data_IF_631687937693
#
_entry.id   IF_631687937693
#
_cell.length_a   1.000
_cell.length_b   1.000
_cell.length_c   1.000
_cell.angle_alpha   90.00
_cell.angle_beta   90.00
_cell.angle_gamma   90.00
#
_symmetry.space_group_name_H-M   'P 1'
#
loop_
_entity.id
_entity.type
_entity.pdbx_description
1 polymer ?
#
# COMPACT_ATOMS: atom_id res chain seq x y z
N UNK A 1 14.21 5.92 -18.45
CA UNK A 1 13.70 4.54 -18.23
C UNK A 1 12.20 5.74 -18.60
N UNK A 2 11.50 4.15 -19.45
CA UNK A 2 10.07 4.55 -20.41
C UNK A 2 9.10 4.86 -19.16
N UNK A 3 8.20 5.93 -18.84
CA UNK A 3 6.91 5.75 -17.68
C UNK A 3 6.54 4.35 -17.72
N UNK A 4 5.95 4.43 -19.14
CA UNK A 4 5.25 3.19 -19.59
C UNK A 4 5.31 2.32 -18.84
N UNK A 5 6.45 1.22 -18.84
CA UNK A 5 7.05 0.14 -18.12
C UNK A 5 6.72 0.45 -16.28
N UNK A 6 7.39 1.70 -16.23
CA UNK A 6 7.17 1.36 -14.37
C UNK A 6 5.49 1.68 -14.17
N UNK A 7 4.71 2.55 -14.85
CA UNK A 7 3.25 1.98 -14.70
C UNK A 7 2.60 0.94 -14.24
N UNK A 8 3.43 0.16 -15.59
CA UNK A 8 2.99 -1.52 -15.38
C UNK A 8 3.88 -2.29 -14.65
N UNK A 9 4.39 -1.85 -14.45
CA UNK A 9 5.28 -2.12 -12.87
C UNK A 9 4.85 -2.30 -11.70
N UNK A 10 4.70 -0.49 -11.41
CA UNK A 10 3.44 -0.46 -10.08
C UNK A 10 2.21 -1.14 -10.27
N UNK A 11 1.26 -1.32 -11.73
CA UNK A 11 0.25 -2.22 -11.21
C UNK A 11 0.36 -3.56 -11.08
N UNK A 12 1.16 -4.55 -12.01
CA UNK A 12 1.83 -5.67 -11.57
C UNK A 12 2.12 -5.67 -10.04
N UNK A 13 2.89 -4.84 -9.39
CA UNK A 13 3.04 -4.97 -7.74
C UNK A 13 1.52 -4.30 -7.01
N UNK A 14 0.80 -3.75 -7.41
CA UNK A 14 -0.97 -3.75 -6.67
C UNK A 14 -1.58 -4.63 -6.86
N UNK A 15 -1.73 -5.52 -8.24
CA UNK A 15 -2.85 -6.62 -8.42
C UNK A 15 -1.94 -7.80 -7.60
N UNK A 16 -0.47 -8.18 -7.92
CA UNK A 16 0.08 -9.14 -6.81
C UNK A 16 -0.16 -9.36 -5.47
N UNK A 17 0.07 -7.62 -4.99
CA UNK A 17 -0.41 -7.64 -3.35
C UNK A 17 -1.82 -7.82 -2.76
N UNK A 18 -2.28 -7.34 -3.72
CA UNK A 18 -3.64 -7.19 -3.02
C UNK A 18 -4.58 -8.67 -3.75
N UNK A 19 -3.97 -9.79 -4.80
CA UNK A 19 -4.43 -10.79 -4.72
C UNK A 19 -4.07 -12.01 -3.42
N UNK A 20 -2.72 -11.57 -3.22
CA UNK A 20 -2.74 -12.04 -1.70
C UNK A 20 -3.04 -12.05 -0.77
N UNK A 21 -3.69 -11.41 -0.42
CA UNK A 21 -4.17 -10.59 0.69
C UNK A 21 -5.60 -10.74 0.12
N UNK A 22 -6.07 -11.19 -0.72
CA UNK A 22 -7.56 -11.62 -1.11
C UNK A 22 -7.67 -12.94 -0.41
N UNK A 23 -6.24 -14.14 -0.86
CA UNK A 23 -6.01 -15.05 -0.35
C UNK A 23 -6.38 -15.68 1.12
N UNK A 24 -6.16 -14.84 2.05
CA UNK A 24 -6.15 -14.67 3.72
C UNK A 24 -7.75 -14.48 3.97
N UNK A 25 -8.78 -13.91 3.24
CA UNK A 25 -9.48 -14.26 3.51
C UNK A 25 -10.74 -15.46 3.52
N UNK A 26 -9.75 -16.35 2.56
CA UNK A 26 -10.50 -17.49 2.12
C UNK A 26 -9.73 -18.52 2.98
N UNK A 27 -9.19 -18.15 4.27
CA UNK A 27 -8.61 -19.64 4.91
C UNK A 27 -9.89 -19.83 5.59
N UNK A 28 -9.63 -20.88 6.82
CA UNK A 28 -10.11 -20.91 8.05
C UNK A 28 -10.54 -19.73 9.06
N UNK A 29 -12.18 -19.70 9.60
CA UNK A 29 -12.06 -18.63 10.70
C UNK A 29 -11.27 -18.77 11.90
N UNK A 30 -10.85 -20.51 12.27
CA UNK A 30 -10.13 -20.67 13.20
C UNK A 30 -8.79 -20.01 13.64
N UNK A 31 -8.41 -19.63 11.76
CA UNK A 31 -6.91 -19.35 12.00
C UNK A 31 -6.71 -17.96 11.32
N UNK A 32 -8.23 -17.27 10.78
CA UNK A 32 -8.09 -16.19 11.02
C UNK A 32 -8.33 -15.25 12.48
N UNK A 33 -8.98 -15.90 13.26
CA UNK A 33 -9.40 -15.34 14.39
C UNK A 33 -8.04 -15.79 15.67
N UNK A 34 -7.54 -16.65 15.37
CA UNK A 34 -6.22 -16.65 16.23
C UNK A 34 -5.09 -15.82 16.40
N UNK A 35 -5.01 -15.20 17.91
CA UNK A 35 -4.26 -14.55 18.54
C UNK A 35 -2.96 -14.34 18.68
N UNK A 36 -1.70 -14.25 18.24
CA UNK A 36 -0.52 -14.56 19.00
C UNK A 36 -0.25 -15.02 19.62
N UNK A 37 0.84 -15.64 20.85
CA UNK A 37 0.84 -15.60 21.74
C UNK A 37 1.90 -14.28 22.63
N UNK A 38 2.12 -13.75 21.58
CA UNK A 38 2.81 -12.22 22.22
C UNK A 38 1.63 -11.21 21.96
N UNK A 39 0.59 -11.87 22.15
CA UNK A 39 -0.67 -10.44 22.20
C UNK A 39 -0.77 -9.82 20.88
N UNK A 40 0.07 -9.92 19.68
CA UNK A 40 -0.08 -9.09 18.87
C UNK A 40 -1.36 -9.55 17.64
N UNK A 41 -1.60 -8.87 16.70
CA UNK A 41 -2.65 -8.44 15.61
C UNK A 41 -3.09 -10.18 15.25
N UNK A 42 -4.47 -10.35 14.70
CA UNK A 42 -5.01 -11.58 14.19
C UNK A 42 -5.22 -11.27 12.98
N UNK A 43 -5.44 -12.09 11.80
CA UNK A 43 -4.89 -11.99 10.70
C UNK A 43 -6.33 -11.00 10.02
N UNK A 44 -7.78 -10.88 11.02
CA UNK A 44 -8.79 -10.20 10.72
C UNK A 44 -7.92 -8.71 11.17
N UNK A 45 -7.33 -8.68 12.03
CA UNK A 45 -7.05 -7.05 12.07
C UNK A 45 -6.26 -6.64 11.71
N UNK A 46 -5.02 -7.46 11.29
CA UNK A 46 -3.88 -7.19 10.00
C UNK A 46 -5.14 -6.57 9.13
N UNK A 47 -5.57 -7.26 8.64
CA UNK A 47 -6.28 -7.22 7.20
C UNK A 47 -7.32 -5.59 7.16
N UNK A 48 -7.96 -5.67 8.33
CA UNK A 48 -8.18 -4.02 9.10
C UNK A 48 -7.58 -2.87 8.73
N UNK A 49 -5.89 -3.12 9.65
CA UNK A 49 -5.45 -2.30 9.44
C UNK A 49 -4.40 -1.90 8.15
N UNK A 50 -5.07 -2.84 7.34
CA UNK A 50 -4.23 -2.17 5.85
C UNK A 50 -5.29 -1.57 5.21
N UNK A 51 -6.54 -2.05 5.76
CA UNK A 51 -7.57 -1.09 4.80
C UNK A 51 -7.50 0.16 5.28
N UNK A 52 -7.46 0.55 6.52
CA UNK A 52 -7.26 1.66 7.18
C UNK A 52 -6.52 2.93 6.97
N UNK A 53 -5.37 2.15 6.98
CA UNK A 53 -4.20 2.69 6.43
C UNK A 53 -4.15 3.22 5.10
N UNK A 54 -4.38 1.88 4.33
CA UNK A 54 -4.79 3.04 2.74
C UNK A 54 -5.99 3.64 2.50
N UNK A 55 -6.93 3.86 3.44
CA UNK A 55 -7.99 4.92 3.24
C UNK A 55 -6.73 6.16 2.91
N UNK A 56 -6.01 6.38 4.62
CA UNK A 56 -5.60 7.56 3.98
C UNK A 56 -4.91 7.62 3.28
N UNK A 57 -3.39 7.08 3.36
CA UNK A 57 -2.74 7.13 1.82
C UNK A 57 -3.64 6.99 0.93
N UNK A 58 -4.93 7.08 0.30
CA UNK A 58 -5.24 7.05 -0.99
C UNK A 58 -6.12 8.58 -0.59
N UNK A 59 -6.21 8.96 0.43
CA UNK A 59 -6.55 10.60 0.65
C UNK A 59 -5.55 11.47 0.05
N UNK A 60 -4.13 11.03 0.36
CA UNK A 60 -3.06 11.39 0.17
C UNK A 60 -2.45 11.99 -1.49
N UNK A 61 -2.95 10.56 -2.30
CA UNK A 61 -2.62 10.00 -3.40
C UNK A 61 -3.75 10.98 -4.24
N UNK A 62 -4.54 10.54 -4.26
CA UNK A 62 -5.44 11.60 -4.85
C UNK A 62 -5.58 12.88 -4.81
N UNK A 63 -5.17 13.76 -3.44
CA UNK A 63 -4.66 14.64 -3.98
C UNK A 63 -3.47 15.36 -4.46
N UNK A 64 -2.48 14.39 -4.22
CA UNK A 64 -1.38 14.68 -5.14
C UNK A 64 -1.43 14.46 -6.89
N UNK A 65 -2.63 13.22 -7.24
CA UNK A 65 -3.25 13.02 -8.34
C UNK A 65 -3.53 14.49 -8.75
N UNK A 66 -4.35 15.03 -8.21
CA UNK A 66 -5.12 15.99 -9.11
C UNK A 66 -4.56 17.44 -8.43
N UNK A 67 -3.53 17.58 -8.09
CA UNK A 67 -1.94 18.72 -8.39
C UNK A 67 -1.60 17.86 -9.51
N UNK A 68 -0.81 17.22 -9.84
CA UNK A 68 0.01 16.48 -10.56
C UNK A 68 -0.78 17.15 -12.09
N UNK A 69 -1.99 16.72 -12.36
CA UNK A 69 -2.65 16.85 -13.37
C UNK A 69 -2.99 18.30 -14.04
N UNK A 70 -2.84 19.15 -12.71
CA UNK A 70 -3.17 20.47 -12.47
C UNK A 70 -1.48 21.39 -13.24
N UNK A 71 -0.72 20.73 -12.74
CA UNK A 71 0.52 21.14 -13.04
C UNK A 71 1.16 20.93 -14.50
N UNK A 72 -0.10 19.98 -15.63
CA UNK A 72 0.42 19.69 -16.66
C UNK A 72 0.56 21.21 -17.56
N UNK A 73 0.10 22.39 -16.89
CA UNK A 73 -0.59 23.68 -17.75
C UNK A 73 0.86 24.25 -17.26
N UNK A 74 1.46 24.52 -16.52
CA UNK A 74 2.61 25.22 -15.79
C UNK A 74 4.18 24.78 -15.77
N UNK A 75 4.50 22.83 -16.01
CA UNK A 75 5.14 22.52 -15.38
C UNK A 75 5.76 21.95 -17.17
N UNK A 76 7.30 21.79 -17.24
CA UNK A 76 7.74 20.98 -18.33
C UNK A 76 7.89 19.37 -18.01
N UNK A 77 6.77 18.32 -18.55
CA UNK A 77 6.70 16.85 -18.23
C UNK A 77 7.92 16.63 -18.94
N UNK A 78 8.75 16.94 -19.61
CA UNK A 78 9.81 16.22 -20.51
C UNK A 78 10.92 16.47 -19.94
N UNK A 79 10.72 17.49 -19.30
CA UNK A 79 12.50 17.97 -18.02
C UNK A 79 12.13 16.82 -17.21
N UNK A 80 11.28 16.67 -16.44
CA UNK A 80 10.97 16.17 -15.42
C UNK A 80 11.29 14.42 -15.90
N UNK A 81 10.89 14.34 -16.90
CA UNK A 81 11.13 12.84 -17.59
C UNK A 81 12.54 12.70 -17.05
N UNK A 82 12.74 13.27 -18.41
CA UNK A 82 14.33 13.45 -18.55
C UNK A 82 15.38 13.13 -17.78
N UNK A 83 15.07 13.71 -16.24
CA UNK A 83 16.03 13.85 -14.64
C UNK A 83 15.09 12.25 -13.66
N UNK A 84 14.20 11.90 -13.89
CA UNK A 84 13.41 11.38 -13.17
C UNK A 84 14.02 9.99 -13.13
N UNK A 85 14.14 9.27 -11.53
CA UNK A 85 14.90 8.13 -11.05
C UNK A 85 13.98 8.11 -10.38
N UNK A 86 13.24 6.72 -10.31
CA UNK A 86 12.13 5.90 -8.99
C UNK A 86 13.35 5.29 -8.06
N UNK A 87 12.66 5.69 -6.78
CA UNK A 87 13.63 5.51 -5.38
C UNK A 87 13.33 4.11 -5.17
N UNK A 88 13.41 3.12 -6.10
CA UNK A 88 12.95 1.90 -5.57
C UNK A 88 13.71 1.25 -4.42
N UNK A 89 14.50 1.44 -4.28
CA UNK A 89 15.59 0.54 -2.96
C UNK A 89 14.66 1.38 -2.04
N UNK A 90 14.50 2.60 -1.57
CA UNK A 90 13.75 3.02 -0.14
C UNK A 90 12.40 2.28 -0.47
N UNK A 91 11.68 2.87 -1.39
CA UNK A 91 10.51 2.20 -1.33
C UNK A 91 10.34 0.57 -1.24
N UNK A 92 11.63 -0.18 -1.27
CA UNK A 92 11.31 -1.85 -1.23
C UNK A 92 11.61 -1.93 0.03
N UNK A 93 12.44 -1.19 1.16
CA UNK A 93 12.54 -1.29 2.73
C UNK A 93 11.12 -1.06 3.15
N UNK A 94 10.06 -0.61 2.74
CA UNK A 94 8.91 -0.23 3.30
C UNK A 94 8.40 -1.62 3.74
N UNK A 95 8.18 -2.26 2.73
CA UNK A 95 7.69 -3.92 2.26
C UNK A 95 8.43 -4.61 3.63
N UNK A 96 9.53 -4.45 3.53
CA UNK A 96 9.98 -5.11 4.71
C UNK A 96 9.63 -5.21 6.10
N UNK A 97 9.02 -6.33 6.66
CA UNK A 97 8.76 -6.28 8.17
C UNK A 97 9.75 -5.83 8.98
N UNK A 98 9.56 -5.39 10.43
CA UNK A 98 10.64 -5.11 10.99
C UNK A 98 12.21 -4.44 10.95
N UNK A 99 12.13 -3.91 9.51
CA UNK A 99 12.95 -3.15 9.07
C UNK A 99 13.43 -2.04 9.48
N UNK A 100 12.86 -0.97 10.45
CA UNK A 100 12.30 0.07 10.98
C UNK A 100 11.28 0.59 12.13
N UNK A 101 11.18 1.20 12.65
CA UNK A 101 9.27 1.44 14.03
C UNK A 101 8.75 2.58 13.08
N UNK A 102 7.65 1.95 12.78
CA UNK A 102 6.63 2.69 12.10
C UNK A 102 5.45 3.38 13.54
N UNK A 103 5.89 4.33 13.84
CA UNK A 103 4.45 4.51 14.31
C UNK A 103 3.22 4.71 14.01
N UNK A 104 2.11 3.80 14.43
CA UNK A 104 0.92 3.68 13.68
C UNK A 104 -0.58 4.59 14.67
N UNK A 105 -0.48 5.93 13.98
CA UNK A 105 -1.79 6.43 14.95
C UNK A 105 -3.00 5.72 15.36
N UNK A 106 -3.33 5.91 16.20
CA UNK A 106 -5.11 5.28 16.80
C UNK A 106 -5.76 5.34 15.62
N UNK A 107 -6.06 6.24 15.08
CA UNK A 107 -6.95 6.13 13.97
C UNK A 107 -6.58 4.82 13.06
N UNK A 108 -5.68 4.46 12.91
CA UNK A 108 -5.29 3.63 12.11
C UNK A 108 -5.29 2.23 12.87
N UNK A 109 -5.48 2.37 14.19
CA UNK A 109 -5.61 0.37 14.66
C UNK A 109 -7.13 -0.18 14.66
N UNK A 110 -6.69 -1.46 13.98
CA UNK A 110 -8.05 -2.48 13.83
C UNK A 110 -8.56 -2.36 14.86
N UNK A 111 -10.11 -2.08 15.19
CA UNK A 111 -11.11 -2.22 16.58
C UNK A 111 -11.86 -3.29 16.40
N UNK A 112 -11.71 -4.44 15.03
CA UNK A 112 -12.90 -4.77 14.72
C UNK A 112 -14.32 -4.63 14.81
N UNK A 113 -14.64 -3.08 14.44
CA UNK A 113 -15.53 -2.73 14.25
C UNK A 113 -16.54 -3.17 12.76
N UNK A 114 -15.23 -3.57 11.70
CA UNK A 114 -16.05 -3.98 9.98
C UNK A 114 -15.93 -5.73 10.20
N UNK A 115 -17.26 -5.94 9.75
CA UNK A 115 -16.69 -7.45 8.81
C UNK A 115 -15.61 -7.97 8.53
N UNK A 116 -15.38 -9.19 8.12
CA UNK A 116 -14.19 -9.47 7.17
C UNK A 116 -14.80 -9.32 5.48
N UNK A 117 -16.03 -9.38 5.45
CA UNK A 117 -16.97 -9.06 4.17
C UNK A 117 -16.29 -7.77 3.81
N UNK A 118 -16.52 -6.41 5.12
CA UNK A 118 -16.27 -5.38 4.31
C UNK A 118 -15.37 -5.11 4.30
N UNK A 119 -14.20 -5.42 4.95
CA UNK A 119 -12.50 -5.16 5.11
C UNK A 119 -12.33 -6.12 4.12
N UNK A 120 -12.36 -6.65 3.42
CA UNK A 120 -12.19 -7.45 1.90
C UNK A 120 -13.08 -6.76 0.79
N UNK A 121 -14.27 -6.01 0.87
CA UNK A 121 -14.86 -5.07 -0.16
C UNK A 121 -14.49 -3.97 -0.44
N UNK A 122 -13.81 -3.18 0.77
CA UNK A 122 -12.89 -2.09 1.26
C UNK A 122 -11.66 -1.92 0.28
N UNK A 123 -10.81 -3.00 0.41
CA UNK A 123 -9.62 -3.34 0.31
C UNK A 123 -9.65 -3.41 -1.37
N UNK A 124 -10.65 -4.42 -2.12
CA UNK A 124 -10.55 -4.26 -3.87
C UNK A 124 -11.01 -3.00 -4.37
N UNK A 125 -12.22 -1.86 -3.44
CA UNK A 125 -12.50 -0.62 -3.98
C UNK A 125 -11.02 -0.02 -3.79
N UNK A 126 -10.20 -0.29 -3.35
CA UNK A 126 -9.06 0.43 -2.81
C UNK A 126 -8.16 0.36 -4.38
N UNK A 127 -8.18 -0.75 -4.02
CA UNK A 127 -7.23 -1.65 -5.32
C UNK A 127 -7.61 -0.93 -6.88
N UNK A 128 -9.11 -0.50 -7.21
CA UNK A 128 -10.01 -0.33 -8.15
C UNK A 128 -9.60 1.37 -8.47
N UNK A 129 -9.61 2.10 -7.28
CA UNK A 129 -9.01 3.24 -6.93
C UNK A 129 -7.50 3.70 -6.89
N UNK A 130 -7.02 2.90 -6.87
CA UNK A 130 -5.16 2.89 -7.46
C UNK A 130 -5.02 2.97 -9.05
N UNK A 131 -5.91 1.84 -9.27
CA UNK A 131 -6.00 1.18 -11.00
C UNK A 131 -6.24 2.93 -11.83
N UNK A 132 -7.28 3.37 -11.32
CA UNK A 132 -7.93 4.69 -11.86
C UNK A 132 -7.14 5.51 -11.98
N UNK A 133 -6.46 5.99 -11.04
CA UNK A 133 -4.91 6.84 -10.83
C UNK A 133 -4.16 6.57 -11.52
N UNK A 134 -3.80 5.13 -11.71
CA UNK A 134 -2.36 5.04 -12.69
C UNK A 134 -3.19 5.54 -14.00
N UNK A 135 -4.52 5.35 -14.67
CA UNK A 135 -4.87 5.56 -15.79
C UNK A 135 -5.15 6.67 -15.87
N UNK A 136 -5.62 7.47 -15.00
CA UNK A 136 -5.55 8.67 -15.55
C UNK A 136 -4.27 9.71 -15.61
N UNK A 137 -3.27 9.33 -15.11
CA UNK A 137 -1.90 9.76 -15.67
C UNK A 137 -1.76 9.16 -16.14
N UNK A 138 -1.70 8.42 -17.33
CA UNK A 138 -1.08 7.70 -18.35
C UNK A 138 0.48 7.79 -18.76
N UNK A 139 0.96 9.72 -19.05
CA UNK A 139 2.05 9.76 -19.88
C UNK A 139 3.36 10.16 -18.80
N UNK A 140 3.65 9.83 -17.60
CA UNK A 140 4.12 10.57 -16.29
C UNK A 140 3.50 12.01 -15.52
N UNK A 141 2.49 12.22 -15.69
CA UNK A 141 1.98 13.41 -15.12
C UNK A 141 2.06 13.26 -13.49
N UNK A 142 1.87 12.10 -13.14
CA UNK A 142 2.15 11.79 -11.37
C UNK A 142 3.58 12.37 -10.78
N UNK A 143 4.58 12.78 -12.15
CA UNK A 143 5.86 13.36 -11.65
C UNK A 143 6.09 14.82 -11.51
N UNK A 144 4.75 15.60 -11.87
CA UNK A 144 4.85 16.76 -11.98
C UNK A 144 4.36 17.66 -10.39
N UNK A 145 3.99 16.49 -9.60
CA UNK A 145 3.85 16.80 -7.97
C UNK A 145 4.24 15.58 -6.94
N UNK A 146 5.42 16.54 -5.98
CA UNK A 146 6.02 15.56 -4.93
C UNK A 146 5.14 16.18 -3.59
N UNK A 147 4.90 15.48 -2.61
CA UNK A 147 4.48 15.64 -1.22
C UNK A 147 5.52 15.00 -0.64
N UNK A 148 6.15 15.64 0.68
CA UNK A 148 6.36 14.91 1.71
C UNK A 148 5.84 13.52 2.18
N UNK A 149 6.81 12.57 2.54
CA UNK A 149 6.48 11.15 3.31
C UNK A 149 7.44 11.27 3.93
N UNK A 150 6.96 11.00 5.79
CA UNK A 150 7.92 11.16 6.82
C UNK A 150 8.25 9.82 7.08
N UNK A 151 7.81 9.13 6.40
CA UNK A 151 7.95 7.10 6.72
C UNK A 151 9.47 6.75 6.25
N UNK A 152 10.23 5.88 7.08
CA UNK A 152 11.72 6.02 7.15
C UNK A 152 12.36 7.30 6.21
N UNK A 153 12.23 8.06 6.46
CA UNK A 153 13.43 9.31 5.88
C UNK A 153 13.06 9.73 4.15
N UNK A 154 11.82 9.26 3.84
CA UNK A 154 11.27 8.62 2.16
C UNK A 154 11.65 10.19 1.85
N UNK A 155 11.50 11.18 2.25
CA UNK A 155 11.22 12.30 2.13
C UNK A 155 10.34 13.12 0.95
N UNK A 156 10.53 13.41 -0.25
CA UNK A 156 9.55 13.96 -0.86
C UNK A 156 9.14 12.98 -2.40
N UNK A 157 8.06 12.29 -2.24
CA UNK A 157 7.49 11.80 -3.39
C UNK A 157 6.44 12.05 -3.91
N UNK A 158 6.27 11.02 -5.56
CA UNK A 158 5.40 11.68 -6.46
C UNK A 158 4.55 10.66 -6.34
N UNK A 159 3.63 11.16 -7.16
CA UNK A 159 2.11 10.28 -6.88
C UNK A 159 2.47 8.38 -7.32
N UNK A 160 3.47 8.32 -8.33
CA UNK A 160 3.43 6.96 -9.20
C UNK A 160 4.07 6.14 -7.86
N UNK A 161 5.33 6.57 -6.68
CA UNK A 161 5.56 6.03 -5.71
C UNK A 161 4.99 6.26 -4.41
N UNK A 162 4.40 6.91 -3.90
CA UNK A 162 2.73 7.12 -2.91
C UNK A 162 2.32 5.70 -3.76
N UNK A 163 1.80 5.28 -4.52
CA UNK A 163 0.96 3.92 -5.06
C UNK A 163 2.12 3.30 -4.74
N UNK A 164 2.83 3.04 -4.97
CA UNK A 164 3.89 1.65 -5.24
C UNK A 164 4.13 1.57 -3.34
N UNK A 165 4.09 3.19 -2.72
CA UNK A 165 4.44 3.03 -1.24
C UNK A 165 3.29 1.86 -0.57
N UNK A 166 2.20 2.44 -0.93
CA UNK A 166 1.05 1.93 -0.37
C UNK A 166 0.74 0.50 -0.91
N UNK A 167 1.23 -0.47 -1.90
CA UNK A 167 1.70 -1.69 -2.11
C UNK A 167 2.36 -1.88 -1.13
N UNK A 168 3.56 -1.44 -1.16
CA UNK A 168 4.55 -1.80 -0.20
C UNK A 168 4.18 -2.19 1.47
N UNK A 169 3.32 -0.87 1.72
CA UNK A 169 3.27 -1.24 2.99
C UNK A 169 1.90 -2.48 3.33
N UNK A 170 1.24 -2.70 2.34
CA UNK A 170 0.45 -4.09 2.54
C UNK A 170 1.15 -5.61 2.11
N UNK A 171 2.46 -5.59 1.33
CA UNK A 171 3.05 -5.94 1.32
C UNK A 171 3.91 -6.44 2.80
N UNK A 172 4.16 -5.69 3.28
CA UNK A 172 4.95 -5.57 4.50
C UNK A 172 4.18 -6.70 5.61
N UNK A 173 2.62 -6.50 5.63
CA UNK A 173 1.72 -6.68 6.50
C UNK A 173 1.55 -8.58 6.00
N UNK A 174 1.44 -8.56 4.94
CA UNK A 174 1.96 -10.18 4.06
C UNK A 174 2.77 -11.03 5.13
N UNK A 175 3.86 -9.93 5.28
CA UNK A 175 4.57 -10.89 6.02
C UNK A 175 4.37 -11.33 7.23
N UNK A 176 3.44 -10.01 8.13
CA UNK A 176 2.68 -10.42 9.50
C UNK A 176 1.80 -11.70 9.48
N UNK A 177 0.94 -11.64 8.91
CA UNK A 177 0.01 -12.68 8.48
C UNK A 177 0.92 -14.04 8.56
N UNK A 178 1.17 -13.93 7.66
CA UNK A 178 2.40 -15.57 7.64
C UNK A 178 2.94 -15.84 8.81
N UNK A 179 3.30 -15.07 9.29
CA UNK A 179 3.86 -15.15 10.52
C UNK A 179 2.76 -15.51 11.99
N UNK A 180 2.05 -15.47 11.68
CA UNK A 180 0.56 -15.33 12.71
C UNK A 180 0.08 -16.79 12.02
N UNK A 181 0.18 -17.30 10.60
CA UNK A 181 -0.16 -18.38 10.17
C UNK A 181 0.58 -19.34 10.62
N UNK A 182 1.91 -19.52 10.36
CA UNK A 182 3.04 -20.53 11.22
C UNK A 182 2.85 -20.56 12.21
N UNK A 183 2.28 -20.01 13.25
CA UNK A 183 2.00 -19.84 14.74
C UNK A 183 1.00 -20.75 14.82
N UNK A 184 -0.07 -20.31 14.65
CA UNK A 184 -0.99 -21.42 14.28
C UNK A 184 -1.11 -22.74 14.29
N UNK A 185 -0.15 -23.24 13.02
CA UNK A 185 0.11 -24.20 12.34
C UNK A 185 0.81 -25.14 13.97
N UNK A 186 1.90 -24.17 14.03
CA UNK A 186 2.57 -25.22 14.98
C UNK A 186 2.24 -25.52 16.65
N UNK A 187 1.00 -24.74 16.77
CA UNK A 187 0.26 -24.69 18.26
C UNK A 187 -0.89 -26.08 17.86
N UNK A 188 -1.37 -25.87 16.82
CA UNK A 188 -2.48 -26.91 16.56
C UNK A 188 -1.99 -28.14 15.70
N UNK A 189 -0.91 -28.35 16.24
CA UNK A 189 -0.86 -29.98 15.28
C UNK A 189 -0.83 -30.92 16.79
#
# INVERSE_FOLDING_TARGET
>A
MEVDALIVEIKQKLTATFAKLDEWFGVSESLRAFRPLNGGWTINEILEHVALTNHYLLILINKAAAKAAKNINNLDLATELGSYQFARAKLDEIGQHKSFAWIRPEHMEPKGAQTVTEVSQTLRKQLGQCEEILRQLPNGEGLLYRTTMSVNALGKINVYELVYFLAKHAERHLTQIEQVAAEYQVLNR
#
